data_IF_939924801326
#
_entry.id   IF_939924801326
#
_cell.length_a   1.000
_cell.length_b   1.000
_cell.length_c   1.000
_cell.angle_alpha   90.00
_cell.angle_beta   90.00
_cell.angle_gamma   90.00
#
_symmetry.space_group_name_H-M   'P 1'
#
loop_
_entity.id
_entity.type
_entity.pdbx_description
1 polymer ?
#
# COMPACT_ATOMS: atom_id res chain seq x y z
N UNK A 1 -12.36 -29.38 -38.18
CA UNK A 1 -11.86 -28.88 -37.81
C UNK A 1 -11.50 -28.19 -36.50
N UNK A 2 -10.69 -29.07 -35.17
CA UNK A 2 -11.15 -28.85 -33.69
C UNK A 2 -9.69 -28.00 -33.85
N UNK A 3 -9.41 -26.40 -33.32
CA UNK A 3 -8.60 -25.87 -33.22
C UNK A 3 -7.94 -25.88 -31.76
N UNK A 4 -6.63 -26.53 -31.90
CA UNK A 4 -5.75 -26.41 -30.89
C UNK A 4 -6.26 -25.32 -29.56
N UNK A 5 -6.27 -25.65 -28.16
CA UNK A 5 -6.17 -24.54 -27.00
C UNK A 5 -5.22 -24.07 -27.38
N UNK A 6 -5.19 -22.15 -26.99
CA UNK A 6 -3.85 -21.62 -26.87
C UNK A 6 -3.42 -21.27 -25.69
N UNK A 7 -2.23 -21.85 -26.17
CA UNK A 7 -0.67 -22.11 -25.07
C UNK A 7 -1.54 -20.77 -23.76
N UNK A 8 -1.40 -21.88 -22.37
CA UNK A 8 -1.49 -20.71 -21.12
C UNK A 8 -0.58 -19.69 -21.00
N UNK A 9 -0.51 -18.59 -20.22
CA UNK A 9 1.06 -18.08 -20.23
C UNK A 9 1.49 -18.58 -19.31
N UNK A 10 3.02 -18.75 -19.76
CA UNK A 10 4.11 -19.33 -18.85
C UNK A 10 4.68 -18.65 -18.05
N UNK A 11 4.94 -19.00 -16.72
CA UNK A 11 5.37 -18.14 -15.63
C UNK A 11 6.59 -17.07 -15.45
N UNK A 12 7.49 -17.66 -16.34
CA UNK A 12 8.55 -17.44 -16.21
C UNK A 12 8.95 -15.75 -16.40
N UNK A 13 7.61 -15.52 -17.52
CA UNK A 13 7.79 -13.43 -18.35
C UNK A 13 7.35 -12.53 -17.06
N UNK A 14 6.13 -13.32 -16.18
CA UNK A 14 6.08 -12.92 -15.15
C UNK A 14 6.33 -12.02 -13.91
N UNK A 15 7.62 -12.86 -13.55
CA UNK A 15 8.56 -12.79 -12.31
C UNK A 15 9.61 -11.59 -11.99
N UNK A 16 9.33 -10.75 -13.41
CA UNK A 16 10.21 -9.40 -13.57
C UNK A 16 9.58 -8.64 -13.29
N UNK A 17 8.10 -8.54 -14.24
CA UNK A 17 7.43 -7.28 -13.79
C UNK A 17 6.82 -7.37 -12.56
N UNK A 18 6.71 -8.45 -11.95
CA UNK A 18 6.20 -8.21 -10.50
C UNK A 18 7.12 -7.82 -9.32
N UNK A 19 8.27 -8.56 -9.77
CA UNK A 19 9.60 -7.73 -9.08
C UNK A 19 9.37 -6.48 -8.63
N UNK A 20 9.53 -5.57 -10.36
CA UNK A 20 9.55 -4.49 -10.46
C UNK A 20 8.50 -3.82 -9.79
N UNK A 21 7.17 -4.19 -9.80
CA UNK A 21 6.18 -3.47 -8.89
C UNK A 21 6.24 -3.35 -7.54
N UNK A 22 6.61 -4.70 -6.98
CA UNK A 22 7.27 -4.88 -5.61
C UNK A 22 8.17 -3.96 -4.82
N UNK A 23 9.15 -3.42 -5.56
CA UNK A 23 10.43 -2.85 -5.44
C UNK A 23 9.39 -1.26 -5.54
N UNK A 24 9.01 -0.81 -6.51
CA UNK A 24 8.59 0.77 -6.24
C UNK A 24 7.27 0.94 -5.47
N UNK A 25 6.18 -0.14 -5.19
CA UNK A 25 5.64 -0.16 -3.83
C UNK A 25 6.44 -0.21 -2.69
N UNK A 26 7.32 -1.09 -2.37
CA UNK A 26 8.23 -0.86 -1.42
C UNK A 26 8.78 0.95 -1.19
N UNK A 27 9.47 0.92 -2.72
CA UNK A 27 9.74 2.68 -2.05
C UNK A 27 8.88 3.97 -2.01
N UNK A 28 7.95 3.62 -2.57
CA UNK A 28 6.88 4.72 -2.52
C UNK A 28 6.20 3.94 -1.08
N UNK A 29 6.05 3.40 -0.41
CA UNK A 29 5.78 3.09 1.10
C UNK A 29 6.96 4.33 1.96
N UNK A 30 7.86 3.77 1.43
CA UNK A 30 9.37 4.57 2.64
C UNK A 30 9.17 5.66 2.33
N UNK A 31 8.90 6.48 0.98
CA UNK A 31 8.52 7.95 0.74
C UNK A 31 7.41 8.13 1.84
N UNK A 32 6.98 7.74 1.76
CA UNK A 32 5.14 8.68 2.23
C UNK A 32 5.05 8.29 3.67
N UNK A 33 5.83 6.85 4.26
CA UNK A 33 6.12 6.83 5.80
C UNK A 33 6.89 7.96 6.38
N UNK A 34 8.20 7.98 5.41
CA UNK A 34 9.19 9.48 6.45
C UNK A 34 8.59 10.95 6.07
N UNK A 35 7.48 11.20 5.30
CA UNK A 35 7.07 12.33 4.77
C UNK A 35 5.96 12.39 6.52
N UNK A 36 5.41 11.25 6.55
CA UNK A 36 4.24 11.12 8.13
C UNK A 36 4.46 11.50 8.76
N UNK A 37 6.21 10.71 9.09
CA UNK A 37 6.45 10.60 10.03
C UNK A 37 6.85 11.83 10.88
N UNK A 38 7.31 12.87 9.93
CA UNK A 38 7.52 14.23 10.29
C UNK A 38 6.75 15.26 11.34
N UNK A 39 4.92 14.66 11.16
CA UNK A 39 3.80 14.89 11.89
C UNK A 39 3.25 13.97 12.80
N UNK A 40 3.23 12.78 12.36
CA UNK A 40 3.23 11.41 13.47
C UNK A 40 4.02 11.11 13.78
N UNK A 41 4.06 10.84 15.79
CA UNK A 41 5.26 10.42 16.48
C UNK A 41 4.44 8.78 16.73
N UNK A 42 4.92 8.25 17.05
CA UNK A 42 4.15 6.70 17.73
C UNK A 42 3.43 6.03 17.59
N UNK A 43 2.89 6.29 15.82
CA UNK A 43 1.25 5.27 15.34
C UNK A 43 2.36 4.98 14.03
N UNK A 44 3.50 3.87 14.02
CA UNK A 44 3.88 3.42 12.49
C UNK A 44 2.82 1.93 12.82
N UNK A 45 2.40 1.45 13.66
CA UNK A 45 1.50 0.41 12.96
C UNK A 45 0.13 0.37 12.56
N UNK A 46 -0.23 1.16 12.98
CA UNK A 46 -1.74 2.38 12.23
C UNK A 46 -1.79 2.62 11.25
N UNK A 47 -0.41 3.21 10.63
CA UNK A 47 -0.08 3.81 9.86
C UNK A 47 0.30 2.57 8.29
N UNK A 48 1.21 1.54 9.31
CA UNK A 48 1.02 0.35 8.35
C UNK A 48 -0.58 -0.02 7.26
N UNK A 49 -1.13 -0.02 8.36
CA UNK A 49 -2.83 -0.59 8.22
C UNK A 49 -3.47 0.07 7.12
N UNK A 50 -3.30 1.64 7.39
CA UNK A 50 -4.10 2.39 6.12
C UNK A 50 -3.10 2.03 4.63
N UNK A 51 -2.19 2.71 5.18
CA UNK A 51 -1.39 2.39 3.67
C UNK A 51 -1.38 0.81 2.51
N UNK A 52 -1.61 -0.44 3.62
CA UNK A 52 -2.40 -1.81 3.34
C UNK A 52 -3.45 -1.31 3.05
N UNK A 53 -4.56 -0.56 3.43
CA UNK A 53 -6.20 -0.85 2.73
C UNK A 53 -5.86 0.23 1.62
N UNK A 54 -5.26 1.21 1.85
CA UNK A 54 -5.34 2.39 0.63
C UNK A 54 -4.03 1.41 -0.84
N UNK A 55 -3.39 1.05 -0.76
CA UNK A 55 -2.50 0.07 -1.91
C UNK A 55 -3.24 -1.14 -2.16
N UNK A 56 -4.16 -1.57 -1.53
CA UNK A 56 -5.06 -2.72 -1.79
C UNK A 56 -6.42 -2.36 -1.91
N UNK A 57 -7.17 -0.92 -2.41
CA UNK A 57 -7.81 -0.71 -2.70
C UNK A 57 -9.52 -0.92 -1.65
N UNK A 58 -8.74 -1.06 -0.39
CA UNK A 58 -9.57 -1.23 0.79
C UNK A 58 -10.05 -0.06 1.69
N UNK A 59 -10.52 -0.19 2.28
CA UNK A 59 -11.29 0.60 3.36
C UNK A 59 -10.58 0.63 4.72
N UNK A 60 -10.34 1.56 5.69
CA UNK A 60 -9.60 1.52 7.23
C UNK A 60 -10.82 2.44 7.78
N UNK A 61 -11.33 2.19 8.95
CA UNK A 61 -12.08 2.95 9.84
C UNK A 61 -10.98 3.17 11.00
N UNK A 62 -10.68 4.32 11.68
CA UNK A 62 -9.92 4.54 12.47
C UNK A 62 -10.53 4.93 14.00
N UNK A 63 -11.09 4.12 14.72
CA UNK A 63 -11.55 4.40 16.15
C UNK A 63 -10.10 4.70 17.42
N UNK A 64 -11.34 5.61 18.48
CA UNK A 64 -10.55 5.73 19.57
C UNK A 64 -10.53 6.76 20.19
N UNK A 65 -10.23 7.39 21.67
CA UNK A 65 -10.52 8.78 22.32
C UNK A 65 -10.49 9.83 21.89
N UNK A 66 -10.65 11.11 21.96
CA UNK A 66 -10.27 12.10 21.48
C UNK A 66 -8.97 12.70 21.42
N UNK A 67 -7.93 13.33 20.78
CA UNK A 67 -6.88 13.59 21.21
C UNK A 67 -6.07 12.61 20.54
N UNK A 68 -6.10 11.66 20.02
CA UNK A 68 -5.13 11.06 19.28
C UNK A 68 -4.46 10.95 18.04
N UNK A 69 -4.78 12.36 17.60
CA UNK A 69 -4.30 12.88 15.94
C UNK A 69 -4.80 11.92 15.52
N UNK A 70 -6.13 11.31 15.01
CA UNK A 70 -6.47 10.33 13.73
C UNK A 70 -7.03 11.35 12.70
N UNK A 71 -7.88 12.84 13.00
CA UNK A 71 -8.05 13.33 11.68
C UNK A 71 -6.12 14.04 11.53
N UNK A 72 -5.35 14.51 12.27
CA UNK A 72 -4.23 14.30 11.72
C UNK A 72 -3.54 13.58 11.12
N UNK A 73 -3.64 12.41 11.24
CA UNK A 73 -2.89 11.04 10.21
C UNK A 73 -4.14 11.12 9.44
N UNK A 74 -4.99 10.86 8.83
CA UNK A 74 -5.70 11.10 7.51
C UNK A 74 -4.83 11.98 6.62
N UNK A 75 -5.29 13.56 7.22
CA UNK A 75 -4.84 14.80 6.66
C UNK A 75 -3.12 14.00 6.09
N UNK A 76 -1.85 13.92 6.72
CA UNK A 76 -1.25 13.70 6.54
C UNK A 76 -0.49 12.90 5.35
N UNK A 77 -1.65 11.47 5.21
CA UNK A 77 -1.20 10.31 4.33
C UNK A 77 -1.96 11.23 3.30
N UNK A 78 -2.97 12.07 2.99
CA UNK A 78 -3.80 12.43 2.20
C UNK A 78 -3.02 13.68 0.99
N UNK A 79 -1.63 14.23 1.98
CA UNK A 79 -0.69 15.25 1.44
C UNK A 79 0.31 14.92 0.44
#
# INVERSE_FOLDING_TARGET
MTHPPSPLPHPASRTSGDLELLERLAAARMDLLSHVGRRIVGQKDILDGILTAVFSGGHALLVGVPGLAKTLMVQSVAE
#
